data_IF_040836660737
#
_entry.id   IF_040836660737
#
_cell.length_a   1.000
_cell.length_b   1.000
_cell.length_c   1.000
_cell.angle_alpha   90.00
_cell.angle_beta   90.00
_cell.angle_gamma   90.00
#
_symmetry.space_group_name_H-M   'P 1'
#
loop_
_entity.id
_entity.type
_entity.pdbx_description
1 polymer ?
#
# COMPACT_ATOMS: atom_id res chain seq x y z
N UNK A 1 -5.22 19.71 10.55
CA UNK A 1 -5.46 19.62 9.08
C UNK A 1 -6.45 19.87 8.72
N UNK A 2 -7.30 21.41 7.92
CA UNK A 2 -8.45 20.95 7.82
C UNK A 2 -8.54 20.43 5.96
N UNK A 3 -8.97 19.06 6.20
CA UNK A 3 -9.04 18.15 4.92
C UNK A 3 -10.32 18.91 4.28
N UNK A 4 -10.70 19.72 3.28
CA UNK A 4 -11.73 20.36 2.58
C UNK A 4 -11.77 18.89 1.49
N UNK A 5 -13.01 18.30 2.11
CA UNK A 5 -13.55 17.15 1.29
C UNK A 5 -14.41 17.87 -0.17
N UNK A 6 -13.98 17.57 -1.27
CA UNK A 6 -14.83 18.12 -2.48
C UNK A 6 -15.83 16.91 -2.84
N UNK A 7 -17.40 17.01 -2.31
CA UNK A 7 -17.97 16.66 -2.79
C UNK A 7 -19.26 16.39 -3.94
N UNK A 8 -18.85 15.56 -4.80
CA UNK A 8 -19.95 15.71 -6.37
C UNK A 8 -20.40 14.66 -6.59
N UNK A 9 -21.73 14.14 -7.73
CA UNK A 9 -21.79 13.48 -7.53
C UNK A 9 -21.29 12.68 -8.75
N UNK A 10 -21.50 11.65 -9.01
CA UNK A 10 -20.42 10.86 -10.35
C UNK A 10 -21.29 9.79 -10.95
N UNK A 11 -21.40 9.62 -12.22
CA UNK A 11 -22.22 8.74 -13.14
C UNK A 11 -21.48 7.35 -13.05
N UNK A 12 -22.39 6.29 -12.98
CA UNK A 12 -21.48 4.61 -13.37
C UNK A 12 -22.09 4.46 -14.64
N UNK A 13 -21.21 3.96 -15.04
CA UNK A 13 -20.67 3.45 -16.77
C UNK A 13 -21.10 1.60 -16.72
N UNK A 14 -22.10 1.03 -17.44
CA UNK A 14 -21.89 -0.17 -18.11
C UNK A 14 -20.75 -0.57 -18.15
N UNK A 15 -20.54 -1.84 -17.37
CA UNK A 15 -19.49 -3.08 -17.89
C UNK A 15 -20.03 -4.06 -17.98
N UNK A 16 -20.56 -4.73 -19.27
CA UNK A 16 -21.05 -6.01 -18.93
C UNK A 16 -22.80 -6.39 -17.72
N UNK A 17 -22.09 -6.69 -17.35
CA UNK A 17 -23.12 -7.33 -16.22
C UNK A 17 -22.92 -6.25 -14.74
N UNK A 18 -21.59 -5.61 -14.82
CA UNK A 18 -21.07 -4.88 -13.42
C UNK A 18 -21.12 -3.82 -14.05
N UNK A 19 -20.75 -2.44 -13.25
CA UNK A 19 -21.14 -0.87 -13.28
C UNK A 19 -19.25 -0.46 -12.68
N UNK A 20 -19.09 0.57 -13.48
CA UNK A 20 -17.95 1.06 -13.22
C UNK A 20 -18.12 2.56 -13.04
N UNK A 21 -17.17 3.01 -12.39
CA UNK A 21 -16.50 4.56 -11.96
C UNK A 21 -16.16 5.06 -12.85
N UNK A 22 -16.52 6.13 -13.43
CA UNK A 22 -15.46 7.37 -14.16
C UNK A 22 -13.93 7.93 -13.60
N UNK A 23 -13.44 7.51 -13.09
CA UNK A 23 -12.05 8.62 -12.74
C UNK A 23 -11.66 9.43 -13.51
N UNK A 24 -11.69 10.78 -13.74
CA UNK A 24 -11.24 12.18 -14.19
C UNK A 24 -9.32 11.66 -14.23
N UNK A 25 -8.75 12.18 -15.05
CA UNK A 25 -7.11 11.67 -15.51
C UNK A 25 -6.85 12.63 -14.59
N UNK A 26 -7.14 13.81 -14.02
CA UNK A 26 -6.47 14.82 -13.12
C UNK A 26 -6.93 14.38 -11.59
N UNK A 27 -7.49 12.93 -11.32
CA UNK A 27 -7.16 12.52 -10.04
C UNK A 27 -6.49 11.67 -10.02
N UNK A 28 -6.18 10.46 -10.70
CA UNK A 28 -5.57 9.54 -11.17
C UNK A 28 -4.00 9.94 -11.35
N UNK A 29 -3.30 10.95 -11.71
CA UNK A 29 -1.98 11.78 -11.55
C UNK A 29 -2.22 12.62 -10.44
N UNK A 30 -2.85 13.11 -9.70
CA UNK A 30 -2.38 13.55 -8.35
C UNK A 30 -2.40 12.70 -7.64
N UNK A 31 -2.65 11.44 -7.06
CA UNK A 31 -2.98 10.35 -6.15
C UNK A 31 -1.78 9.19 -6.66
N UNK A 32 -1.16 9.17 -7.75
CA UNK A 32 -0.51 8.46 -8.42
C UNK A 32 -0.71 6.94 -8.96
N UNK A 33 -2.29 7.49 -9.04
CA UNK A 33 -2.53 6.00 -8.96
C UNK A 33 -2.77 5.47 -10.81
N UNK A 34 -2.15 4.08 -10.83
CA UNK A 34 -2.12 3.44 -12.12
C UNK A 34 -2.92 2.51 -12.67
N UNK A 35 -3.12 1.14 -12.28
CA UNK A 35 -4.01 0.60 -12.93
C UNK A 35 -4.71 -0.53 -11.95
N UNK A 36 -4.19 -0.77 -10.80
CA UNK A 36 -5.42 -1.18 -9.60
C UNK A 36 -5.07 -0.23 -8.34
N UNK A 37 -6.50 -0.63 -8.04
CA UNK A 37 -6.91 0.14 -6.96
C UNK A 37 -7.31 -1.29 -5.94
N UNK A 38 -6.90 -0.79 -4.44
CA UNK A 38 -7.67 -1.67 -3.65
C UNK A 38 -9.16 -1.01 -3.03
N UNK A 39 -10.46 -1.99 -3.41
CA UNK A 39 -11.86 -1.68 -2.57
C UNK A 39 -11.73 -2.29 -1.17
N UNK A 40 -12.20 -1.37 0.02
CA UNK A 40 -12.82 -1.89 0.59
C UNK A 40 -14.13 -1.70 0.53
N UNK A 41 -14.79 -2.67 1.73
CA UNK A 41 -16.75 -2.31 1.37
C UNK A 41 -16.48 -2.24 3.18
N UNK A 42 -17.35 -1.28 3.53
CA UNK A 42 -17.57 -0.54 4.72
C UNK A 42 -19.17 -0.61 4.74
N UNK A 43 -19.62 -0.38 6.16
CA UNK A 43 -21.58 -0.79 5.96
C UNK A 43 -22.11 0.15 5.14
N UNK A 44 -21.42 1.37 5.02
CA UNK A 44 -22.61 2.51 4.22
C UNK A 44 -21.42 3.27 2.82
N UNK A 45 -20.21 2.17 2.60
CA UNK A 45 -19.49 2.65 1.66
C UNK A 45 -18.29 1.84 1.43
N UNK A 46 -17.88 2.54 0.16
CA UNK A 46 -16.54 2.19 -0.50
C UNK A 46 -15.93 2.87 -0.43
N UNK A 47 -14.12 2.47 0.08
CA UNK A 47 -13.44 3.52 -0.27
C UNK A 47 -12.16 2.54 -0.77
N UNK A 48 -11.77 3.62 -1.71
CA UNK A 48 -11.03 3.35 -3.02
C UNK A 48 -8.99 3.94 -2.65
N UNK A 49 -8.52 2.98 -2.43
CA UNK A 49 -7.23 3.31 -1.95
C UNK A 49 -6.11 2.91 -2.97
N UNK A 50 -5.01 3.69 -3.61
CA UNK A 50 -3.97 3.18 -4.19
C UNK A 50 -3.38 2.38 -3.50
N UNK A 51 -2.80 0.89 -4.47
CA UNK A 51 -2.44 -0.54 -3.60
C UNK A 51 -1.23 0.44 -3.17
N UNK A 52 -0.74 0.45 -2.01
CA UNK A 52 0.79 0.73 -1.28
C UNK A 52 1.47 -0.21 -1.89
N UNK A 53 2.51 -0.13 -3.19
CA UNK A 53 3.48 -0.75 -3.28
C UNK A 53 5.01 -0.02 -2.19
N UNK A 54 4.64 0.41 -1.20
CA UNK A 54 5.58 0.29 -0.05
C UNK A 54 6.41 -0.78 0.23
N UNK A 55 6.81 -1.91 -0.32
CA UNK A 55 7.47 -2.49 -0.29
C UNK A 55 9.22 -1.33 -0.37
N UNK A 56 9.40 -1.22 0.91
CA UNK A 56 10.98 -0.56 1.09
C UNK A 56 11.52 -1.04 -0.13
N UNK A 57 12.01 -0.03 -1.19
CA UNK A 57 13.12 -0.04 -2.08
C UNK A 57 14.34 -0.55 -1.10
N UNK A 58 15.08 -1.34 -2.18
CA UNK A 58 16.17 -1.91 -1.54
C UNK A 58 17.46 -0.92 -0.53
N UNK A 59 17.41 0.20 -1.48
CA UNK A 59 18.14 1.04 -0.29
C UNK A 59 17.82 1.74 1.01
N UNK A 60 16.13 1.60 0.64
CA UNK A 60 15.39 2.09 2.07
C UNK A 60 14.74 0.95 3.01
N UNK A 61 15.37 -0.24 2.85
CA UNK A 61 15.50 -1.55 3.05
C UNK A 61 17.13 -1.71 4.32
N UNK A 62 17.85 -1.21 2.70
CA UNK A 62 19.05 -1.47 3.70
C UNK A 62 19.54 -0.43 4.75
N UNK A 63 18.73 1.16 4.65
CA UNK A 63 18.93 2.22 5.82
C UNK A 63 18.08 1.68 6.92
N UNK A 64 17.21 1.26 6.88
CA UNK A 64 16.10 0.35 7.65
C UNK A 64 16.95 -0.55 8.70
N UNK A 65 17.25 -1.37 7.87
CA UNK A 65 18.14 -2.65 8.89
C UNK A 65 19.46 -2.14 8.95
N UNK A 66 20.24 -1.09 8.63
CA UNK A 66 21.52 -1.02 8.58
C UNK A 66 21.40 0.69 10.61
N UNK A 67 19.71 0.72 10.53
CA UNK A 67 19.42 1.52 11.64
C UNK A 67 18.68 0.74 12.65
N UNK A 68 18.22 -0.64 12.70
CA UNK A 68 17.86 -1.29 13.93
C UNK A 68 19.37 -1.98 14.11
N UNK A 69 18.99 -2.42 15.13
CA UNK A 69 20.53 -2.94 16.23
C UNK A 69 20.19 -4.20 16.56
N UNK A 70 19.87 -5.06 15.71
CA UNK A 70 19.81 -6.35 16.01
C UNK A 70 20.57 -6.89 16.68
N UNK A 71 20.24 -7.89 17.75
CA UNK A 71 20.61 -8.66 18.54
C UNK A 71 21.05 -10.32 18.05
N UNK A 72 22.29 -10.35 17.54
CA UNK A 72 22.11 -12.05 16.59
C UNK A 72 22.97 -12.90 17.86
N UNK A 73 23.25 -12.32 18.94
CA UNK A 73 23.51 -13.37 20.29
C UNK A 73 23.08 -14.71 20.04
N UNK A 74 21.97 -15.29 19.69
CA UNK A 74 21.23 -16.37 19.73
C UNK A 74 21.94 -17.16 18.48
N UNK A 75 22.28 -16.77 17.54
CA UNK A 75 23.51 -17.86 16.52
C UNK A 75 24.36 -18.31 17.49
N UNK A 76 25.31 -17.55 18.17
CA UNK A 76 26.28 -17.85 18.85
C UNK A 76 26.31 -19.20 19.56
N UNK A 77 25.46 -19.34 19.94
CA UNK A 77 24.91 -20.79 20.79
C UNK A 77 24.79 -22.25 19.81
N UNK A 78 24.60 -22.02 18.58
CA UNK A 78 24.76 -23.32 17.87
C UNK A 78 26.43 -23.73 17.11
N UNK A 79 27.19 -22.53 17.39
CA UNK A 79 28.75 -22.80 17.33
C UNK A 79 29.07 -23.98 18.30
N UNK A 80 28.91 -24.36 19.36
CA UNK A 80 29.01 -24.68 20.55
C UNK A 80 28.42 -26.02 20.71
N UNK A 81 27.41 -26.75 19.60
CA UNK A 81 27.01 -28.10 19.88
C UNK A 81 27.57 -29.00 18.84
N UNK A 82 28.64 -28.24 17.67
CA UNK A 82 29.05 -29.71 16.87
C UNK A 82 30.11 -29.52 16.40
N UNK A 83 31.34 -28.89 16.50
CA UNK A 83 32.72 -29.56 16.49
C UNK A 83 33.82 -30.15 17.52
N UNK A 84 33.26 -31.97 18.26
CA UNK A 84 34.02 -32.66 18.51
C UNK A 84 33.40 -33.54 18.78
#
# INVERSE_FOLDING_TARGET
>A
MNQSSDVREVKLIPIGNSKGLRLPKALLDKYGWSDRLVLEELEESIVLRGKETHNLSWDETSRAMAAESEDWSDFDIAIADGVD
#
